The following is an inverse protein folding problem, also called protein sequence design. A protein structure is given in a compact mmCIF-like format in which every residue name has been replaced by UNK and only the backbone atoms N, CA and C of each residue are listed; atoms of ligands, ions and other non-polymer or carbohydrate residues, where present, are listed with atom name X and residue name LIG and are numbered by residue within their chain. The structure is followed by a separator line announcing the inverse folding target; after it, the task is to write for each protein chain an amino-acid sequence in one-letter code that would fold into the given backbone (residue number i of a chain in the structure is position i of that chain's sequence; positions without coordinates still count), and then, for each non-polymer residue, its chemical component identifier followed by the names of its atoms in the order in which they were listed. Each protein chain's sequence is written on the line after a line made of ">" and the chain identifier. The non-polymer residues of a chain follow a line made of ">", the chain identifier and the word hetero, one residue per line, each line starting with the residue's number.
data_IF_863753734468
#
_entry.id   IF_863753734468
#
_cell.length_a   1.000
_cell.length_b   1.000
_cell.length_c   1.000
_cell.angle_alpha   90.00
_cell.angle_beta   90.00
_cell.angle_gamma   90.00
#
_symmetry.space_group_name_H-M   'P 1'
#
loop_
_entity.id
_entity.type
_entity.pdbx_description
1 polymer ?
#
# COMPACT_ATOMS: atom_id res chain seq x y z
N UNK A 1 -25.12 -21.13 31.41
CA UNK A 1 -25.39 -19.29 31.54
C UNK A 1 -23.66 -19.51 30.78
N UNK A 2 -22.78 -19.70 31.61
CA UNK A 2 -21.01 -19.17 31.15
C UNK A 2 -20.66 -20.10 29.92
N UNK A 3 -21.55 -21.53 29.29
CA UNK A 3 -21.31 -21.61 27.65
C UNK A 3 -21.81 -20.79 26.89
N UNK A 4 -22.84 -19.89 27.30
CA UNK A 4 -23.49 -19.25 26.13
C UNK A 4 -22.51 -17.85 26.21
N UNK A 5 -22.61 -17.81 27.51
CA UNK A 5 -21.46 -16.36 27.31
C UNK A 5 -20.16 -16.43 26.41
N UNK A 6 -18.91 -17.68 26.44
CA UNK A 6 -18.07 -17.83 26.01
C UNK A 6 -18.50 -18.03 24.33
N UNK A 7 -19.79 -18.50 24.05
CA UNK A 7 -19.67 -18.81 22.58
C UNK A 7 -20.50 -17.22 21.90
N UNK A 8 -20.84 -15.76 22.68
CA UNK A 8 -21.51 -15.02 21.95
C UNK A 8 -19.90 -14.12 22.22
N UNK A 9 -19.30 -14.49 23.05
CA UNK A 9 -17.89 -13.61 23.26
C UNK A 9 -16.83 -14.13 21.98
N UNK A 10 -17.00 -15.24 21.79
CA UNK A 10 -16.63 -15.80 20.47
C UNK A 10 -16.97 -15.15 18.80
N UNK A 11 -18.60 -15.04 18.97
CA UNK A 11 -19.12 -14.54 18.08
C UNK A 11 -18.50 -13.00 18.33
N UNK A 12 -18.45 -12.52 19.03
CA UNK A 12 -18.90 -10.98 18.84
C UNK A 12 -17.48 -10.65 18.59
N UNK A 13 -16.35 -11.84 19.35
CA UNK A 13 -14.64 -11.01 18.41
C UNK A 13 -14.67 -11.27 16.79
N UNK A 14 -15.36 -12.73 16.61
CA UNK A 14 -15.22 -12.74 14.88
C UNK A 14 -15.94 -11.70 13.99
N UNK A 15 -16.93 -11.38 14.71
CA UNK A 15 -17.75 -10.25 13.81
C UNK A 15 -17.00 -8.62 14.05
N UNK A 16 -16.38 -8.36 15.39
CA UNK A 16 -15.80 -7.46 15.33
C UNK A 16 -14.31 -7.26 14.42
N UNK A 17 -13.54 -8.64 14.47
CA UNK A 17 -12.42 -8.86 13.65
C UNK A 17 -12.75 -8.49 11.89
N UNK A 18 -14.15 -9.34 11.73
CA UNK A 18 -14.72 -8.99 10.37
C UNK A 18 -15.24 -7.63 10.32
N UNK A 19 -15.46 -6.54 11.00
CA UNK A 19 -15.65 -5.23 10.53
C UNK A 19 -15.01 -4.29 10.97
N UNK A 20 -13.42 -4.46 11.54
CA UNK A 20 -12.29 -4.46 11.33
C UNK A 20 -11.45 -4.27 10.27
N UNK A 21 -11.50 -5.69 9.84
CA UNK A 21 -11.34 -6.23 8.13
C UNK A 21 -11.67 -5.01 7.19
N UNK A 22 -12.97 -5.17 7.48
CA UNK A 22 -13.95 -4.26 6.57
C UNK A 22 -13.26 -2.78 5.66
N UNK A 23 -12.30 -2.63 7.06
CA UNK A 23 -12.02 -1.05 7.18
C UNK A 23 -10.22 -1.09 6.26
N UNK A 24 -9.82 -2.03 5.68
CA UNK A 24 -9.20 -2.32 4.41
C UNK A 24 -9.95 -1.17 3.08
N UNK A 25 -10.40 -0.31 3.93
CA UNK A 25 -11.16 0.62 2.83
C UNK A 25 -9.66 2.18 2.87
N UNK A 26 -9.02 2.26 1.77
CA UNK A 26 -9.42 2.08 0.47
C UNK A 26 -8.50 1.84 -0.43
N UNK A 27 -8.58 1.07 -1.52
CA UNK A 27 -7.59 0.31 -2.64
C UNK A 27 -7.60 1.87 -3.05
N UNK A 28 -8.31 2.58 -2.74
CA UNK A 28 -7.88 4.41 -3.83
C UNK A 28 -6.93 4.82 -3.10
N UNK A 29 -6.86 4.94 -2.19
CA UNK A 29 -5.85 5.73 -1.31
C UNK A 29 -4.26 4.90 -1.11
N UNK A 30 -4.25 3.42 -1.71
CA UNK A 30 -2.97 3.04 -2.09
C UNK A 30 -2.77 3.10 -3.27
N UNK A 31 -3.32 3.62 -4.39
CA UNK A 31 -3.49 3.68 -5.61
C UNK A 31 -2.88 5.29 -6.05
N UNK A 32 -3.69 6.56 -4.62
CA UNK A 32 -3.39 7.48 -5.04
C UNK A 32 -1.63 7.54 -4.52
N UNK A 33 -0.97 7.13 -3.85
CA UNK A 33 0.08 6.70 -3.11
C UNK A 33 0.81 6.06 -4.41
N UNK A 34 0.24 5.22 -4.74
CA UNK A 34 1.26 4.77 -5.96
C UNK A 34 1.60 5.65 -6.77
N UNK A 35 0.29 6.10 -7.56
CA UNK A 35 0.68 7.56 -8.66
C UNK A 35 1.35 8.44 -8.27
N UNK A 36 1.40 8.81 -6.87
CA UNK A 36 2.61 9.70 -6.21
C UNK A 36 4.18 9.04 -6.37
N UNK A 37 4.08 7.94 -6.50
CA UNK A 37 5.49 7.39 -6.34
C UNK A 37 6.15 7.19 -7.84
N UNK A 38 5.30 7.24 -8.80
CA UNK A 38 5.08 6.97 -10.37
C UNK A 38 5.59 8.71 -10.71
N UNK A 39 5.41 8.94 -10.40
CA UNK A 39 5.17 10.38 -10.67
C UNK A 39 6.62 11.29 -10.24
N UNK A 40 7.16 10.77 -8.89
CA UNK A 40 8.43 11.04 -8.64
C UNK A 40 9.49 10.57 -9.11
N UNK A 41 9.39 9.07 -9.60
CA UNK A 41 10.47 8.21 -10.52
C UNK A 41 10.50 9.10 -11.84
N UNK A 42 9.35 9.26 -12.17
CA UNK A 42 9.45 10.04 -13.66
C UNK A 42 10.13 11.47 -13.76
N UNK A 43 9.86 12.27 -12.57
CA UNK A 43 10.74 13.33 -12.83
C UNK A 43 11.95 13.42 -12.05
N UNK A 44 12.15 12.81 -11.44
CA UNK A 44 14.02 12.13 -11.44
C UNK A 44 14.07 11.99 -12.58
N UNK A 45 13.98 10.89 -13.52
CA UNK A 45 14.33 10.58 -14.97
C UNK A 45 14.49 11.84 -15.86
N UNK A 46 13.24 12.59 -15.83
CA UNK A 46 12.95 13.74 -16.25
C UNK A 46 14.38 14.66 -16.22
N UNK A 47 14.83 15.08 -14.12
CA UNK A 47 15.84 15.70 -14.29
C UNK A 47 16.93 15.54 -14.78
N UNK A 48 17.80 14.11 -14.70
CA UNK A 48 18.33 13.18 -14.97
C UNK A 48 18.40 13.58 -16.52
N UNK A 49 17.53 13.50 -17.54
CA UNK A 49 18.27 13.38 -18.86
C UNK A 49 17.96 14.62 -19.10
N UNK A 50 17.29 15.74 -18.37
CA UNK A 50 17.48 17.11 -18.92
C UNK A 50 18.59 17.84 -18.58
N UNK A 51 19.28 17.86 -17.52
CA UNK A 51 20.46 18.27 -16.69
C UNK A 51 21.70 17.30 -17.09
N UNK A 52 21.84 16.61 -18.01
CA UNK A 52 22.94 15.29 -17.41
C UNK A 52 23.57 15.13 -15.72
N UNK A 53 22.64 15.03 -14.92
CA UNK A 53 22.65 15.39 -13.85
C UNK A 53 23.10 14.03 -13.50
N UNK A 54 24.57 13.11 -13.05
CA UNK A 54 24.74 12.60 -12.72
C UNK A 54 24.47 12.33 -11.07
N UNK A 55 23.68 11.27 -10.47
CA UNK A 55 22.83 11.44 -9.57
C UNK A 55 23.51 10.27 -9.15
N UNK A 56 24.83 10.47 -8.79
CA UNK A 56 25.32 9.22 -8.20
C UNK A 56 25.00 9.21 -6.94
N UNK A 57 24.96 7.80 -6.31
CA UNK A 57 25.00 7.57 -4.82
C UNK A 57 23.48 7.71 -4.14
N UNK A 58 23.09 9.13 -3.90
CA UNK A 58 21.91 9.33 -3.22
C UNK A 58 20.72 9.11 -3.92
N UNK A 59 20.35 9.72 -5.65
CA UNK A 59 19.83 9.33 -6.38
C UNK A 59 19.39 8.28 -7.21
N UNK A 60 20.19 7.03 -7.50
CA UNK A 60 20.58 5.76 -7.64
C UNK A 60 19.28 5.33 -5.96
N UNK A 61 19.92 5.28 -4.93
CA UNK A 61 19.43 4.91 -4.21
C UNK A 61 18.37 5.29 -3.80
N UNK A 62 17.71 6.55 -3.94
CA UNK A 62 16.75 7.28 -3.95
C UNK A 62 15.30 6.20 -4.69
N UNK A 63 15.72 6.04 -5.86
CA UNK A 63 15.53 5.79 -7.11
C UNK A 63 14.68 4.24 -6.86
N UNK A 64 16.10 3.79 -6.29
CA UNK A 64 15.82 2.01 -5.54
C UNK A 64 14.89 2.27 -4.90
N UNK A 65 14.41 2.93 -3.84
CA UNK A 65 13.64 2.96 -2.49
C UNK A 65 11.85 3.23 -3.25
N UNK A 66 11.90 4.36 -4.61
CA UNK A 66 10.78 4.52 -4.84
C UNK A 66 10.27 3.72 -6.02
N UNK A 67 11.12 2.83 -6.50
CA UNK A 67 10.90 1.62 -7.54
C UNK A 67 10.05 0.19 -6.46
N UNK A 68 11.16 0.32 -4.96
CA UNK A 68 10.68 -1.02 -4.12
C UNK A 68 9.32 -0.51 -3.43
N UNK A 69 9.42 0.80 -3.57
CA UNK A 69 7.83 1.11 -2.80
C UNK A 69 6.73 1.20 -4.02
N UNK A 70 6.82 1.13 -5.56
CA UNK A 70 5.97 0.57 -6.51
C UNK A 70 5.49 -0.36 -6.59
N UNK A 71 6.67 -1.21 -6.29
CA UNK A 71 6.09 -2.57 -6.65
C UNK A 71 5.40 -3.07 -5.03
N UNK A 72 5.48 -2.97 -4.35
CA UNK A 72 4.78 -3.41 -2.82
C UNK A 72 3.69 -2.54 -2.84
N UNK A 73 3.45 -1.20 -3.28
CA UNK A 73 2.31 -0.59 -3.24
C UNK A 73 1.07 -1.16 -4.62
N UNK A 74 2.06 -1.45 -5.30
CA UNK A 74 1.27 -2.58 -6.31
C UNK A 74 0.81 -3.69 -6.25
N UNK A 75 1.75 -4.16 -5.38
CA UNK A 75 1.32 -5.80 -4.83
C UNK A 75 0.09 -5.13 -4.09
N UNK A 76 0.01 -4.72 -2.96
CA UNK A 76 -1.21 -4.30 -2.23
C UNK A 76 -2.30 -4.04 -2.29
N UNK A 77 -2.63 -2.98 -3.61
CA UNK A 77 -3.40 -2.68 -4.35
C UNK A 77 -3.78 -3.95 -5.20
N UNK A 78 -2.86 -4.83 -5.49
CA UNK A 78 -3.86 -6.10 -6.28
C UNK A 78 -4.82 -6.81 -5.18
N UNK A 79 -3.94 -7.04 -4.00
CA UNK A 79 -4.11 -7.98 -3.41
C UNK A 79 -5.62 -7.53 -2.80
N UNK A 80 -5.91 -6.28 -2.23
CA UNK A 80 -6.66 -5.34 -1.41
C UNK A 80 -8.07 -5.52 -2.70
N UNK A 81 -7.69 -5.04 -4.22
CA UNK A 81 -8.86 -5.35 -5.55
C UNK A 81 -8.99 -6.94 -5.36
N UNK A 82 -8.42 -7.86 -5.00
CA UNK A 82 -8.89 -9.52 -4.95
C UNK A 82 -9.55 -9.65 -3.93
N UNK A 83 -9.93 -9.04 -2.94
CA UNK A 83 -10.74 -9.15 -1.81
C UNK A 83 -12.24 -8.12 -1.51
N UNK A 84 -11.74 -6.97 -2.55
CA UNK A 84 -13.05 -6.09 -2.31
C UNK A 84 -14.24 -6.95 -2.25
N UNK A 85 -15.60 -6.69 -2.01
CA UNK A 85 -16.64 -7.20 -2.33
C UNK A 85 -17.56 -6.77 -3.48
#
# INVERSE_FOLDING_TARGET
>A
MKKVLAVLALALSFVAGAALSAQVRDWHDLDAVHKHVVEAIHEMEHARAANHYDMQGHGAKAEEHLRAAERELGLAIDAARATAP
#
